data_IF_287713094439
#
_entry.id   IF_287713094439
#
_cell.length_a   1.000
_cell.length_b   1.000
_cell.length_c   1.000
_cell.angle_alpha   90.00
_cell.angle_beta   90.00
_cell.angle_gamma   90.00
#
_symmetry.space_group_name_H-M   'P 1'
#
loop_
_entity.id
_entity.type
_entity.pdbx_description
1 polymer ?
#
# COMPACT_ATOMS: atom_id res chain seq x y z
N UNK A 1 0.19 33.43 3.85
CA UNK A 1 0.52 32.44 2.61
C UNK A 1 0.19 31.22 3.08
N UNK A 2 -0.44 30.85 1.84
CA UNK A 2 -1.48 29.54 2.18
C UNK A 2 -0.18 29.30 0.97
N UNK A 3 0.04 27.76 1.82
CA UNK A 3 1.02 26.55 1.11
C UNK A 3 -0.17 25.40 0.68
N UNK A 4 -0.76 25.82 -0.87
CA UNK A 4 -1.44 24.57 -1.15
C UNK A 4 -0.31 23.87 -1.51
N UNK A 5 -0.24 22.21 -0.96
CA UNK A 5 0.28 21.36 -0.77
C UNK A 5 -0.41 20.73 -2.37
N UNK A 6 -0.21 20.98 -3.96
CA UNK A 6 -0.81 20.47 -5.30
C UNK A 6 0.34 19.15 -5.06
N UNK A 7 -0.11 18.05 -4.49
CA UNK A 7 0.32 16.68 -5.29
C UNK A 7 0.86 16.90 -6.76
N UNK A 8 1.93 16.00 -6.98
CA UNK A 8 2.00 15.97 -9.03
C UNK A 8 1.53 15.47 -9.31
N UNK A 9 0.43 15.46 -10.30
CA UNK A 9 -0.96 14.47 -10.84
C UNK A 9 0.26 13.97 -11.48
N UNK A 10 0.66 12.61 -10.73
CA UNK A 10 1.00 11.40 -11.20
C UNK A 10 0.07 10.82 -12.57
N UNK A 11 -0.09 11.35 -13.82
CA UNK A 11 -0.35 10.23 -15.00
C UNK A 11 -1.30 9.35 -14.44
N UNK A 12 -2.17 8.87 -13.98
CA UNK A 12 -2.50 7.38 -13.71
C UNK A 12 -1.74 7.08 -15.13
N UNK A 13 -1.65 6.23 -15.26
CA UNK A 13 -0.84 5.04 -16.77
C UNK A 13 -1.86 4.07 -16.12
N UNK A 14 -2.30 3.55 -17.50
CA UNK A 14 -3.88 2.71 -17.80
C UNK A 14 -2.71 1.04 -17.81
N UNK A 15 -3.56 0.11 -17.53
CA UNK A 15 -3.12 -0.84 -16.92
C UNK A 15 -2.68 -1.45 -18.46
N UNK A 16 -3.13 -0.66 -19.69
CA UNK A 16 -2.29 -0.97 -21.28
C UNK A 16 -1.39 -0.22 -21.31
N UNK A 17 -1.02 0.44 -20.79
CA UNK A 17 0.32 1.31 -20.91
C UNK A 17 1.36 0.35 -19.88
N UNK A 18 1.25 0.10 -18.75
CA UNK A 18 1.82 -1.09 -17.93
C UNK A 18 2.41 -2.59 -19.43
N UNK A 19 1.21 -3.02 -19.57
CA UNK A 19 1.27 -4.47 -20.85
C UNK A 19 2.02 -4.33 -21.82
N UNK A 20 2.06 -3.00 -22.27
CA UNK A 20 3.39 -2.63 -23.26
C UNK A 20 4.99 -2.54 -22.90
N UNK A 21 5.12 -2.59 -21.65
CA UNK A 21 6.40 -2.70 -20.95
C UNK A 21 7.46 -3.96 -21.09
N UNK A 22 8.03 -4.47 -20.82
CA UNK A 22 9.23 -5.27 -20.17
C UNK A 22 9.12 -5.85 -19.10
N UNK A 23 9.53 -6.82 -19.03
CA UNK A 23 9.05 -7.18 -17.32
C UNK A 23 10.07 -6.36 -16.16
N UNK A 24 11.31 -6.57 -17.14
CA UNK A 24 12.90 -5.66 -16.38
C UNK A 24 12.51 -3.94 -15.88
N UNK A 25 11.51 -3.69 -17.11
CA UNK A 25 11.23 -2.22 -16.73
C UNK A 25 9.66 -2.36 -15.35
N UNK A 26 8.81 -3.14 -15.43
CA UNK A 26 7.75 -3.12 -14.51
C UNK A 26 8.61 -3.62 -13.29
N UNK A 27 9.55 -4.50 -12.97
CA UNK A 27 9.95 -4.90 -11.70
C UNK A 27 10.83 -3.29 -11.57
N UNK A 28 11.25 -2.61 -12.08
CA UNK A 28 12.09 -1.55 -11.62
C UNK A 28 10.96 0.18 -11.63
N UNK A 29 9.62 -0.38 -11.93
CA UNK A 29 9.61 0.72 -11.86
C UNK A 29 8.15 0.51 -10.59
N UNK A 30 7.71 -1.24 -10.27
CA UNK A 30 6.94 -1.60 -9.19
C UNK A 30 7.75 -1.02 -7.70
N UNK A 31 8.70 -1.64 -8.04
CA UNK A 31 9.90 -1.20 -6.57
C UNK A 31 10.23 0.38 -6.46
N UNK A 32 10.68 1.26 -7.14
CA UNK A 32 10.47 2.57 -7.20
C UNK A 32 9.61 3.75 -7.14
N UNK A 33 8.60 3.39 -7.77
CA UNK A 33 6.97 4.00 -7.90
C UNK A 33 6.27 3.68 -6.63
N UNK A 34 6.25 2.18 -5.90
CA UNK A 34 5.40 1.43 -4.99
C UNK A 34 6.10 1.34 -3.90
N UNK A 35 6.85 0.48 -3.92
CA UNK A 35 7.76 -0.07 -2.63
C UNK A 35 7.93 1.63 -1.64
N UNK A 36 8.95 1.93 -2.35
CA UNK A 36 10.14 2.99 -1.75
C UNK A 36 8.92 4.11 -1.70
N UNK A 37 7.53 4.48 -2.27
CA UNK A 37 6.88 5.47 -1.52
C UNK A 37 5.77 5.07 -0.70
N UNK A 38 5.54 3.62 -0.63
CA UNK A 38 4.98 3.40 0.30
C UNK A 38 5.71 3.81 1.72
N UNK A 39 6.75 2.68 1.56
CA UNK A 39 7.36 3.48 2.73
C UNK A 39 7.86 4.68 3.11
N UNK A 40 7.80 5.54 2.45
CA UNK A 40 8.14 7.09 3.16
C UNK A 40 6.23 7.11 3.59
N UNK A 41 5.34 7.02 3.03
CA UNK A 41 4.22 7.13 3.40
C UNK A 41 3.88 6.42 4.84
N UNK A 42 4.89 5.40 4.81
CA UNK A 42 4.29 4.85 6.16
C UNK A 42 4.70 5.59 6.79
N UNK A 43 6.50 5.36 7.16
CA UNK A 43 7.41 6.72 7.93
C UNK A 43 6.58 8.15 8.11
N UNK A 44 6.03 8.55 7.10
CA UNK A 44 5.49 10.04 8.23
C UNK A 44 4.40 9.53 8.16
N UNK A 45 3.37 8.75 8.06
CA UNK A 45 2.21 8.98 8.48
C UNK A 45 1.54 8.46 10.20
N UNK A 46 2.98 7.40 10.15
CA UNK A 46 2.92 7.00 11.61
C UNK A 46 3.21 8.01 12.96
N UNK A 47 4.01 8.81 12.73
CA UNK A 47 4.25 9.78 14.16
C UNK A 47 3.34 10.52 14.31
N UNK A 48 2.44 10.63 12.88
CA UNK A 48 0.77 11.55 12.52
C UNK A 48 -0.43 10.93 13.59
N UNK A 49 -0.21 9.50 13.20
CA UNK A 49 -1.56 8.59 13.87
C UNK A 49 -0.97 8.40 15.08
N UNK A 50 -0.04 8.19 15.59
CA UNK A 50 0.45 7.87 16.79
C UNK A 50 0.11 9.52 17.87
N UNK A 51 0.37 11.06 17.36
CA UNK A 51 -0.38 11.78 18.08
C UNK A 51 -1.14 12.07 17.98
N UNK A 52 -2.42 11.54 16.96
CA UNK A 52 -3.83 11.52 17.12
C UNK A 52 -4.52 10.79 18.19
N UNK A 53 -3.68 9.01 18.13
CA UNK A 53 -4.30 8.52 19.28
C UNK A 53 -3.96 9.20 20.80
N UNK A 54 -2.56 10.09 21.00
CA UNK A 54 -2.33 10.29 22.04
C UNK A 54 -3.15 11.68 22.47
N UNK A 55 -3.63 12.21 21.53
CA UNK A 55 -4.72 13.52 22.25
C UNK A 55 -6.09 13.90 22.23
N UNK A 56 -6.62 12.77 20.91
CA UNK A 56 -7.66 12.75 21.01
C UNK A 56 -8.49 10.80 21.46
N UNK A 57 -7.66 9.57 21.48
CA UNK A 57 -8.07 8.12 21.70
C UNK A 57 -8.85 8.77 22.94
N UNK A 58 -8.79 9.19 23.98
CA UNK A 58 -9.83 9.04 25.09
C UNK A 58 -11.32 9.51 24.74
N UNK A 59 -11.06 10.84 23.87
CA UNK A 59 -12.48 11.43 23.04
C UNK A 59 -13.02 10.22 22.22
N UNK A 60 -12.08 9.62 21.23
CA UNK A 60 -12.47 8.71 20.23
C UNK A 60 -11.67 7.41 20.53
N UNK A 61 -12.51 6.96 21.01
CA UNK A 61 -11.76 5.38 20.98
C UNK A 61 -11.72 4.60 20.30
N UNK A 62 -12.20 4.55 18.87
CA UNK A 62 -11.94 3.89 17.87
C UNK A 62 -9.96 4.06 17.19
N UNK A 63 -9.83 5.45 17.64
CA UNK A 63 -8.47 5.69 17.03
C UNK A 63 -7.30 4.49 17.60
N UNK A 64 -7.74 4.07 18.80
CA UNK A 64 -6.18 3.31 18.78
C UNK A 64 -6.65 1.79 18.12
N UNK A 65 -7.62 1.40 18.01
CA UNK A 65 -8.04 0.43 16.73
C UNK A 65 -7.26 0.65 15.57
N UNK A 66 -7.40 1.86 14.91
CA UNK A 66 -7.26 1.99 13.71
C UNK A 66 -5.78 2.13 13.96
N UNK A 67 -4.64 2.48 14.64
CA UNK A 67 -3.36 2.67 14.50
C UNK A 67 -3.42 1.15 14.68
N UNK A 68 -3.44 0.00 15.57
CA UNK A 68 -3.24 -1.15 15.76
C UNK A 68 -3.60 -1.98 14.31
N UNK A 69 -4.62 -1.66 13.59
CA UNK A 69 -4.12 -1.81 12.38
C UNK A 69 -3.45 -1.48 11.13
N UNK A 70 -3.66 -0.47 10.92
CA UNK A 70 -2.23 0.55 10.30
C UNK A 70 -0.73 -0.55 10.71
N UNK A 71 -1.28 -0.46 11.99
CA UNK A 71 0.64 -1.62 12.57
C UNK A 71 0.63 -2.68 11.92
N UNK A 72 -0.66 -3.61 11.51
CA UNK A 72 -0.63 -4.72 10.90
C UNK A 72 -0.59 -4.71 9.80
N UNK A 73 -1.03 -3.68 9.44
CA UNK A 73 -0.98 -3.83 7.68
C UNK A 73 0.79 -3.37 7.17
N UNK A 74 1.79 -2.53 8.40
CA UNK A 74 2.61 -1.87 7.56
C UNK A 74 3.71 -3.20 8.15
N UNK A 75 3.40 -4.27 8.86
CA UNK A 75 4.12 -5.92 9.11
C UNK A 75 3.80 -6.83 7.97
N UNK A 76 2.64 -6.71 7.69
CA UNK A 76 2.32 -7.49 6.54
C UNK A 76 3.18 -6.99 5.54
N UNK A 77 2.72 -5.67 4.69
CA UNK A 77 3.62 -5.55 3.77
C UNK A 77 4.69 -5.44 3.70
N UNK A 78 5.43 -5.47 4.86
CA UNK A 78 7.01 -5.48 4.51
C UNK A 78 7.48 -7.26 4.63
N UNK A 79 6.68 -7.80 5.10
CA UNK A 79 6.81 -9.42 4.82
C UNK A 79 6.39 -9.59 3.29
N UNK A 80 5.29 -8.71 2.67
CA UNK A 80 5.53 -8.91 1.44
C UNK A 80 6.28 -8.29 0.12
N UNK A 81 6.94 -7.13 0.41
CA UNK A 81 7.70 -6.68 -0.52
C UNK A 81 9.10 -7.72 -0.53
N UNK A 82 9.43 -8.45 1.03
CA UNK A 82 10.61 -9.48 0.96
C UNK A 82 9.98 -10.45 0.26
N UNK A 83 9.19 -10.99 0.04
CA UNK A 83 8.92 -12.45 -0.97
C UNK A 83 8.60 -11.69 -2.50
N UNK A 84 7.79 -10.55 -2.47
CA UNK A 84 8.51 -10.28 -3.80
C UNK A 84 9.88 -9.76 -4.63
N UNK A 85 10.51 -9.61 -3.78
CA UNK A 85 12.15 -9.61 -3.72
C UNK A 85 12.53 -10.78 -4.04
N UNK A 86 12.27 -11.46 -3.19
CA UNK A 86 12.48 -13.14 -3.95
C UNK A 86 12.01 -13.96 -5.09
N UNK A 87 11.05 -13.29 -5.10
CA UNK A 87 10.10 -13.63 -6.20
C UNK A 87 11.08 -13.12 -7.82
N UNK A 88 11.74 -11.83 -7.99
CA UNK A 88 11.97 -11.22 -8.82
C UNK A 88 13.83 -11.64 -9.16
N UNK A 89 14.36 -11.77 -7.76
CA UNK A 89 15.52 -12.81 -8.01
C UNK A 89 15.58 -14.36 -8.59
N UNK A 90 14.32 -15.20 -8.24
CA UNK A 90 14.07 -16.10 -8.68
C UNK A 90 14.16 -15.87 -10.74
N UNK A 91 13.85 -15.06 -10.78
CA UNK A 91 13.06 -14.61 -12.25
C UNK A 91 14.09 -14.28 -12.83
N UNK A 92 15.21 -14.03 -12.40
CA UNK A 92 17.03 -13.90 -12.98
C UNK A 92 17.90 -15.85 -12.91
N UNK A 93 17.21 -16.46 -11.80
CA UNK A 93 17.82 -17.74 -11.88
C UNK A 93 17.36 -18.56 -13.13
N UNK A 94 17.61 -19.24 -14.44
CA UNK A 94 17.46 -20.09 -15.26
C UNK A 94 17.39 -21.28 -14.88
N UNK A 95 17.44 -21.32 -13.67
CA UNK A 95 17.47 -22.99 -12.82
C UNK A 95 15.57 -22.66 -12.13
N UNK A 96 15.55 -21.86 -12.01
CA UNK A 96 13.85 -21.81 -11.29
C UNK A 96 13.23 -22.66 -11.32
N UNK A 97 12.40 -23.63 -10.52
CA UNK A 97 11.15 -23.89 -10.84
C UNK A 97 10.24 -23.33 -11.16
N UNK A 98 9.68 -23.60 -11.91
CA UNK A 98 8.37 -23.15 -12.52
C UNK A 98 6.90 -23.55 -11.54
N UNK A 99 7.10 -24.44 -10.68
CA UNK A 99 6.77 -24.85 -9.66
C UNK A 99 6.49 -23.88 -8.35
N UNK A 100 8.04 -23.52 -7.65
CA UNK A 100 8.15 -22.91 -6.49
C UNK A 100 7.69 -21.31 -6.95
N UNK A 101 7.81 -20.36 -8.53
CA UNK A 101 7.48 -19.35 -8.90
C UNK A 101 5.94 -19.49 -8.52
N UNK A 102 5.26 -19.89 -9.32
CA UNK A 102 4.08 -20.16 -9.04
C UNK A 102 3.60 -19.91 -7.85
N UNK A 103 4.17 -20.92 -7.01
CA UNK A 103 3.69 -21.11 -5.37
C UNK A 103 3.70 -19.59 -4.85
N UNK A 104 5.20 -19.07 -5.10
CA UNK A 104 4.96 -17.37 -4.44
C UNK A 104 4.58 -16.49 -5.28
N UNK A 105 4.20 -16.60 -5.81
CA UNK A 105 2.82 -15.48 -6.62
C UNK A 105 1.79 -16.01 -6.29
N UNK A 106 1.21 -17.06 -5.72
CA UNK A 106 0.02 -17.42 -5.52
C UNK A 106 0.02 -17.17 -3.94
N UNK A 107 1.28 -17.26 -2.96
CA UNK A 107 1.18 -16.34 -1.38
C UNK A 107 1.47 -14.93 -2.19
N UNK A 108 1.91 -14.32 -2.70
CA UNK A 108 1.49 -12.78 -2.86
C UNK A 108 -0.05 -12.34 -2.78
N UNK A 109 -0.32 -12.77 -4.06
CA UNK A 109 -1.71 -12.54 -4.23
C UNK A 109 -2.52 -13.26 -2.67
N UNK A 110 -2.58 -14.19 -2.50
CA UNK A 110 -2.80 -14.53 -0.85
C UNK A 110 -2.61 -13.05 -0.02
N UNK A 111 -2.00 -12.57 -0.20
CA UNK A 111 -1.43 -11.17 0.93
C UNK A 111 -2.43 -9.65 0.61
N UNK A 112 -2.41 -10.02 -0.80
CA UNK A 112 -3.99 -9.04 -1.50
C UNK A 112 -4.90 -8.95 -0.30
N UNK A 113 -5.55 -10.00 -0.67
CA UNK A 113 -6.32 -10.08 0.56
C UNK A 113 -7.09 -9.98 2.04
N UNK A 114 -5.21 -10.61 2.23
CA UNK A 114 -5.45 -9.72 3.91
C UNK A 114 -5.22 -8.02 3.76
N UNK A 115 -4.96 -7.73 2.91
CA UNK A 115 -4.56 -6.17 2.94
C UNK A 115 -5.50 -5.73 2.88
N UNK A 116 -6.98 -6.58 1.86
CA UNK A 116 -8.34 -5.54 1.65
C UNK A 116 -8.92 -5.78 3.01
N UNK A 117 -8.91 -6.85 3.46
CA UNK A 117 -9.51 -6.82 4.68
C UNK A 117 -9.23 -5.91 6.02
N UNK A 118 -7.48 -5.56 6.46
CA UNK A 118 -7.22 -4.60 7.03
C UNK A 118 -7.86 -2.98 6.37
N UNK A 119 -7.77 -2.98 5.08
CA UNK A 119 -7.89 -1.47 4.97
C UNK A 119 -9.37 -1.18 4.76
N UNK A 120 -10.16 -2.43 4.71
CA UNK A 120 -11.87 -1.94 4.94
C UNK A 120 -12.30 -2.10 6.56
N UNK A 121 -11.47 -2.63 7.31
CA UNK A 121 -11.30 -1.93 8.99
C UNK A 121 -10.98 -0.99 9.22
N UNK A 122 -9.98 -0.15 8.90
CA UNK A 122 -9.48 0.68 8.96
C UNK A 122 -10.79 1.92 8.20
N UNK A 123 -11.01 1.72 6.63
CA UNK A 123 -12.29 2.33 6.60
C UNK A 123 -13.51 2.29 7.00
N UNK A 124 -14.13 0.87 7.81
CA UNK A 124 -15.23 1.26 8.87
C UNK A 124 -15.09 1.83 9.89
N UNK A 125 -13.74 2.07 10.97
CA UNK A 125 -13.92 2.88 11.91
C UNK A 125 -13.77 4.00 11.52
N UNK A 126 -13.20 4.42 10.72
CA UNK A 126 -12.95 5.66 10.02
C UNK A 126 -14.18 6.44 9.59
N UNK A 127 -15.18 5.62 9.06
CA UNK A 127 -16.42 5.79 8.66
C UNK A 127 -15.80 7.31 7.45
N UNK A 128 -15.59 5.63 6.25
CA UNK A 128 -14.85 5.82 4.84
C UNK A 128 -13.47 7.46 5.00
N UNK A 129 -12.87 6.98 6.18
CA UNK A 129 -12.15 8.27 6.20
C UNK A 129 -12.80 9.99 6.34
N UNK A 130 -13.83 9.64 7.05
CA UNK A 130 -14.22 11.23 7.56
C UNK A 130 -13.92 11.53 8.66
N UNK A 131 -13.02 12.55 8.83
CA UNK A 131 -13.05 13.15 10.10
C UNK A 131 -14.31 13.75 10.90
N UNK A 132 -14.66 13.76 12.23
CA UNK A 132 -15.11 14.30 12.83
C UNK A 132 -15.38 15.95 12.61
N UNK A 133 -16.65 16.33 12.92
CA UNK A 133 -16.87 17.77 12.54
C UNK A 133 -15.85 18.71 14.06
N UNK A 134 -15.23 19.90 13.93
CA UNK A 134 -14.59 20.35 14.59
C UNK A 134 -13.26 19.81 15.41
N UNK A 135 -12.82 18.29 14.30
CA UNK A 135 -11.33 17.52 14.02
C UNK A 135 -10.27 18.97 13.88
N UNK A 136 -9.25 18.89 14.40
CA UNK A 136 -7.83 19.46 14.53
C UNK A 136 -7.41 19.15 13.28
N UNK A 137 -6.42 20.07 12.86
CA UNK A 137 -5.94 19.85 11.47
C UNK A 137 -4.98 18.68 11.31
N UNK A 138 -4.58 18.03 12.87
CA UNK A 138 -3.61 16.61 12.75
C UNK A 138 -4.38 15.47 12.18
N UNK A 139 -5.22 15.40 12.73
CA UNK A 139 -6.92 14.61 12.63
C UNK A 139 -7.41 14.74 10.97
N UNK A 140 -7.62 15.36 10.57
CA UNK A 140 -7.85 15.76 9.13
C UNK A 140 -6.73 14.86 8.46
N UNK A 141 -5.46 15.21 8.48
CA UNK A 141 -3.95 15.36 7.71
C UNK A 141 -4.00 13.34 7.89
N UNK A 142 -4.60 12.83 8.83
CA UNK A 142 -4.26 11.34 9.75
C UNK A 142 -5.35 10.60 8.51
N UNK A 143 -6.72 11.10 8.56
CA UNK A 143 -7.50 10.82 7.56
C UNK A 143 -7.84 10.65 6.36
N UNK A 144 -7.48 11.94 5.90
CA UNK A 144 -6.80 12.18 4.20
C UNK A 144 -5.73 11.26 3.89
N UNK A 145 -4.69 11.07 4.20
CA UNK A 145 -3.34 10.33 4.46
C UNK A 145 -3.74 8.56 4.22
N UNK A 146 -4.50 8.22 5.30
CA UNK A 146 -5.43 7.09 4.88
C UNK A 146 -6.11 6.72 3.52
N UNK A 147 -6.63 7.60 3.66
CA UNK A 147 -7.99 7.26 2.44
C UNK A 147 -6.78 7.26 1.35
N UNK A 148 -5.40 8.03 1.08
CA UNK A 148 -4.26 8.17 -0.15
C UNK A 148 -3.71 6.74 0.07
N UNK A 149 -3.55 6.67 1.14
CA UNK A 149 -2.74 5.55 0.91
C UNK A 149 -3.43 4.24 0.25
N UNK A 150 -4.68 3.58 1.29
CA UNK A 150 -5.57 2.94 0.42
C UNK A 150 -5.76 3.07 -1.10
N UNK A 151 -5.91 3.94 -1.62
CA UNK A 151 -5.74 4.40 -2.66
C UNK A 151 -4.37 3.68 -3.45
N UNK A 152 -2.95 4.16 -3.37
CA UNK A 152 -2.29 3.89 -3.85
C UNK A 152 -2.18 2.37 -3.74
N UNK A 153 -2.20 1.88 -2.41
CA UNK A 153 -2.04 0.43 -2.49
C UNK A 153 -3.45 -0.26 -2.98
N UNK A 154 -4.47 -0.07 -3.33
CA UNK A 154 -5.08 -0.93 -4.36
C UNK A 154 -4.72 -0.86 -5.80
N UNK A 155 -4.07 0.49 -6.42
CA UNK A 155 -3.34 0.60 -7.63
C UNK A 155 -2.05 -0.56 -7.97
N UNK A 156 -0.87 -0.47 -6.43
CA UNK A 156 -0.62 -1.31 -6.33
C UNK A 156 -0.69 -2.77 -6.77
N UNK A 157 -1.51 -3.26 -6.36
CA UNK A 157 -2.55 -4.35 -6.15
C UNK A 157 -2.68 -4.99 -7.70
N UNK A 158 -3.68 -4.42 -8.14
CA UNK A 158 -3.73 -3.83 -9.54
C UNK A 158 -2.91 -4.43 -10.00
N UNK A 159 -2.08 -3.46 -10.54
CA UNK A 159 -0.26 -3.72 -11.36
C UNK A 159 -0.13 -4.98 -11.51
N UNK A 160 0.47 -5.51 -9.66
CA UNK A 160 0.97 -6.58 -9.65
C UNK A 160 -0.01 -8.08 -9.77
N UNK A 161 -1.56 -8.22 -9.91
CA UNK A 161 -2.58 -8.71 -10.00
C UNK A 161 -2.37 -8.89 -11.02
N UNK A 162 -2.53 -7.98 -12.43
CA UNK A 162 -3.00 -8.10 -13.53
C UNK A 162 -2.17 -7.59 -14.64
N UNK A 163 -1.14 -7.20 -14.66
CA UNK A 163 0.10 -7.16 -15.15
C UNK A 163 1.29 -7.60 -15.07
N UNK A 164 1.74 -7.83 -13.82
CA UNK A 164 2.85 -7.87 -13.45
C UNK A 164 3.26 -9.26 -13.57
N UNK A 165 2.00 -9.97 -12.52
CA UNK A 165 2.22 -11.63 -12.03
C UNK A 165 1.94 -12.23 -13.54
N UNK A 166 1.05 -11.96 -14.10
CA UNK A 166 0.84 -12.89 -15.68
C UNK A 166 2.01 -12.54 -16.31
N UNK A 167 2.79 -11.53 -16.49
CA UNK A 167 3.94 -11.61 -17.26
C UNK A 167 5.25 -12.08 -16.29
N UNK A 168 5.21 -12.61 -15.31
CA UNK A 168 6.32 -13.36 -14.81
C UNK A 168 5.65 -14.72 -14.91
N UNK A 169 4.31 -15.08 -15.25
CA UNK A 169 3.63 -16.76 -15.70
C UNK A 169 4.21 -16.58 -17.33
N UNK A 170 4.05 -15.59 -18.14
CA UNK A 170 4.26 -16.07 -19.41
C UNK A 170 6.00 -16.43 -19.88
#
# INVERSE_FOLDING_TARGET
MEFSYQAPETKIETDETYKSWDLAKLITYTQAHYHNKIEADIKDLMPHIDKVVRVHGESHPHLPAVRNLFLQLVAELNEHFKKEKTVFNLIDDIKADANILEFEISSLVGNHLAFESVLENISELTHKYTAPEGSCRTYNIVYDSLRAFNKKLNQYENLESNVLFDKIRA
#
